data_IF_981281540091
#
_entry.id   IF_981281540091
#
_cell.length_a   1.000
_cell.length_b   1.000
_cell.length_c   1.000
_cell.angle_alpha   90.00
_cell.angle_beta   90.00
_cell.angle_gamma   90.00
#
_symmetry.space_group_name_H-M   'P 1'
#
loop_
_entity.id
_entity.type
_entity.pdbx_description
1 polymer ?
#
# COMPACT_ATOMS: atom_id res chain seq x y z
N UNK A 1 18.39 -12.58 3.80
CA UNK A 1 17.32 -11.23 3.53
C UNK A 1 15.77 -11.43 2.63
N UNK A 2 15.05 -11.43 3.89
CA UNK A 2 13.49 -12.31 3.09
C UNK A 2 12.87 -11.65 2.05
N UNK A 3 12.72 -11.91 0.50
CA UNK A 3 12.24 -11.60 -0.60
C UNK A 3 11.24 -10.78 -0.41
N UNK A 4 10.13 -11.37 0.32
CA UNK A 4 9.13 -10.47 0.41
C UNK A 4 9.09 -8.82 1.44
N UNK A 5 9.96 -8.76 2.44
CA UNK A 5 10.21 -7.72 3.26
C UNK A 5 10.78 -6.78 1.99
N UNK A 6 12.41 -6.92 1.41
CA UNK A 6 12.56 -6.03 0.26
C UNK A 6 11.45 -5.62 -0.84
N UNK A 7 11.10 -6.28 -0.95
CA UNK A 7 9.33 -6.55 -2.50
C UNK A 7 8.90 -5.43 -1.71
N UNK A 8 8.75 -4.93 -0.44
CA UNK A 8 6.85 -4.51 0.41
C UNK A 8 7.80 -2.94 0.19
N UNK A 9 9.09 -3.02 0.92
CA UNK A 9 9.73 -1.55 0.79
C UNK A 9 9.84 -0.56 -0.31
N UNK A 10 10.41 -1.71 -1.73
CA UNK A 10 10.81 -1.25 -3.16
C UNK A 10 8.93 -0.41 -3.36
N UNK A 11 7.69 -1.66 -3.57
CA UNK A 11 6.52 -0.76 -3.71
C UNK A 11 6.00 0.43 -3.04
N UNK A 12 6.17 0.57 -1.87
CA UNK A 12 6.12 1.59 -0.89
C UNK A 12 6.81 2.89 -1.53
N UNK A 13 8.11 2.48 -1.34
CA UNK A 13 9.16 3.68 -2.31
C UNK A 13 8.32 4.22 -3.61
N UNK A 14 8.08 3.01 -5.06
CA UNK A 14 7.66 3.53 -5.83
C UNK A 14 6.25 4.38 -5.47
N UNK A 15 5.33 4.01 -4.90
CA UNK A 15 4.16 4.83 -4.44
C UNK A 15 4.09 6.09 -4.13
N UNK A 16 5.49 6.46 -3.39
CA UNK A 16 5.50 7.63 -2.63
C UNK A 16 5.80 8.23 -3.75
N UNK A 17 6.61 7.86 -4.76
CA UNK A 17 7.14 8.64 -5.75
C UNK A 17 6.27 9.16 -6.50
N UNK A 18 5.38 8.33 -7.13
CA UNK A 18 4.03 8.37 -7.87
C UNK A 18 3.08 9.52 -6.77
N UNK A 19 2.88 9.22 -5.62
CA UNK A 19 2.22 10.33 -5.24
C UNK A 19 2.72 12.20 -5.15
N UNK A 20 4.00 11.68 -5.11
CA UNK A 20 4.36 13.37 -5.14
C UNK A 20 4.44 14.12 -6.23
N UNK A 21 4.36 12.92 -7.31
CA UNK A 21 4.10 13.70 -8.90
C UNK A 21 2.68 13.56 -9.61
N UNK A 22 1.54 13.56 -8.99
CA UNK A 22 0.81 13.27 -9.39
C UNK A 22 -0.64 14.01 -8.49
N UNK A 23 -1.34 13.85 -8.71
CA UNK A 23 -2.86 14.74 -8.12
C UNK A 23 -4.66 13.73 -7.92
N UNK A 24 -4.30 12.87 -9.00
CA UNK A 24 -5.42 11.18 -8.79
C UNK A 24 -4.44 9.94 -8.96
N UNK A 25 -4.65 9.14 -8.30
CA UNK A 25 -4.72 7.37 -8.02
C UNK A 25 -5.62 6.19 -8.86
N UNK A 26 -5.29 5.90 -9.47
CA UNK A 26 -6.28 4.80 -10.18
C UNK A 26 -6.09 3.83 -9.83
N UNK A 27 -6.77 2.36 -9.23
CA UNK A 27 -6.06 0.95 -8.85
C UNK A 27 -7.10 0.18 -9.77
N UNK A 28 -6.16 -0.57 -10.24
CA UNK A 28 -7.15 -1.77 -11.17
C UNK A 28 -6.36 -2.81 -10.69
N UNK A 29 -7.15 -3.87 -10.07
CA UNK A 29 -6.79 -5.43 -10.36
C UNK A 29 -6.16 -5.62 -11.71
N UNK A 30 -5.53 -6.33 -11.59
CA UNK A 30 -4.74 -6.79 -12.92
C UNK A 30 -4.14 -8.60 -12.55
N UNK A 31 -4.89 -9.70 -12.75
CA UNK A 31 -4.09 -10.79 -12.71
C UNK A 31 -3.53 -11.14 -10.95
N UNK A 32 -4.23 -11.22 -10.34
CA UNK A 32 -4.06 -11.58 -8.76
C UNK A 32 -2.89 -9.67 -8.34
N UNK A 33 -2.30 -9.10 -8.71
CA UNK A 33 -1.95 -7.80 -8.51
C UNK A 33 -2.78 -6.46 -8.25
N UNK A 34 -2.32 -5.51 -7.74
CA UNK A 34 -2.69 -4.47 -7.91
C UNK A 34 -2.04 -2.91 -8.75
N UNK A 35 -2.41 -2.78 -10.25
CA UNK A 35 -2.17 -1.97 -10.48
C UNK A 35 -2.27 -0.56 -9.94
N UNK A 36 -1.68 0.51 -10.24
CA UNK A 36 -2.00 1.69 -9.40
C UNK A 36 -1.13 2.46 -10.47
N UNK A 37 -1.81 3.57 -10.69
CA UNK A 37 -1.26 4.20 -11.85
C UNK A 37 -1.85 5.94 -11.47
N UNK A 38 -0.90 6.89 -11.40
CA UNK A 38 -0.54 7.92 -11.12
C UNK A 38 -0.82 8.70 -11.88
N UNK A 39 -2.04 10.07 -12.16
CA UNK A 39 -2.09 10.94 -13.14
C UNK A 39 -2.36 12.12 -12.54
N UNK A 40 -1.98 13.04 -13.79
CA UNK A 40 -1.63 14.15 -13.50
C UNK A 40 -1.99 15.01 -14.53
N UNK A 41 -3.02 16.07 -14.55
CA UNK A 41 -3.27 16.40 -15.44
C UNK A 41 -4.07 15.74 -16.98
N UNK A 42 -4.78 14.41 -16.56
CA UNK A 42 -5.49 13.44 -17.39
C UNK A 42 -3.80 12.67 -18.14
N UNK A 43 -2.93 12.84 -17.70
CA UNK A 43 -1.92 12.09 -18.05
C UNK A 43 -1.48 10.90 -16.81
N UNK A 44 -0.65 9.84 -17.30
CA UNK A 44 -0.15 8.98 -16.46
C UNK A 44 1.42 9.52 -16.15
N UNK A 45 1.74 9.80 -15.42
CA UNK A 45 2.85 10.18 -15.19
C UNK A 45 3.68 8.80 -14.64
N UNK A 46 3.11 8.01 -13.67
CA UNK A 46 3.70 6.83 -12.64
C UNK A 46 3.10 5.43 -12.99
N UNK A 47 3.51 4.56 -12.60
CA UNK A 47 2.68 3.35 -12.86
C UNK A 47 3.45 2.22 -11.49
N UNK A 48 2.93 1.57 -10.82
CA UNK A 48 3.12 0.73 -9.71
C UNK A 48 2.71 -0.69 -9.66
N UNK A 49 2.79 -1.40 -9.94
CA UNK A 49 2.13 -2.51 -9.89
C UNK A 49 3.06 -3.26 -8.33
N UNK A 50 1.83 -3.53 -7.89
CA UNK A 50 1.72 -3.44 -6.08
C UNK A 50 1.52 -4.98 -6.39
N UNK A 51 2.44 -6.16 -5.55
CA UNK A 51 2.31 -7.34 -5.87
C UNK A 51 2.12 -8.00 -4.34
N UNK A 52 2.95 -7.35 -3.32
CA UNK A 52 2.14 -7.12 -1.98
C UNK A 52 0.65 -7.55 -1.95
N UNK A 53 -0.27 -8.36 -1.28
CA UNK A 53 -1.01 -8.58 -1.28
C UNK A 53 -1.90 -7.77 0.57
N UNK A 54 -0.87 -7.60 1.21
CA UNK A 54 -1.17 -7.21 2.07
C UNK A 54 -1.21 -5.23 1.69
N UNK A 55 -0.27 -4.97 1.51
CA UNK A 55 -0.74 -3.20 0.62
C UNK A 55 -1.48 -3.57 -0.46
N UNK A 56 -1.78 -4.34 -1.67
CA UNK A 56 -2.86 -3.96 -2.11
C UNK A 56 -4.24 -4.00 -1.86
N UNK A 57 -4.40 -5.04 -0.88
CA UNK A 57 -5.58 -4.76 0.23
C UNK A 57 -6.15 -3.80 0.95
N UNK A 58 -4.59 -3.18 1.17
CA UNK A 58 -5.01 -1.37 2.12
C UNK A 58 -5.01 -0.36 1.36
N UNK A 59 -4.84 -0.49 0.06
CA UNK A 59 -5.03 0.69 -0.94
C UNK A 59 -6.21 0.49 -1.34
N UNK A 60 -6.77 -0.93 -1.35
CA UNK A 60 -8.13 -0.87 -2.32
C UNK A 60 -9.18 -0.31 -1.11
N UNK A 61 -9.26 -0.94 0.25
CA UNK A 61 -10.20 -0.18 1.64
C UNK A 61 -10.17 1.21 1.01
N UNK A 62 -9.24 2.27 1.34
CA UNK A 62 -8.80 3.53 1.46
C UNK A 62 -9.41 4.09 0.13
N UNK A 63 -9.44 3.39 -0.94
CA UNK A 63 -9.89 3.90 -2.78
C UNK A 63 -11.71 4.04 -2.41
N UNK A 64 -12.27 4.71 -3.54
CA UNK A 64 -13.83 5.04 -3.81
C UNK A 64 -13.91 4.41 -4.73
N UNK A 65 -14.23 2.83 -5.47
CA UNK A 65 -14.35 2.01 -6.61
C UNK A 65 -13.18 2.25 -7.65
N UNK A 66 -11.87 2.28 -6.64
CA UNK A 66 -10.22 2.13 -7.25
C UNK A 66 -10.12 3.37 -7.70
N UNK A 67 -10.87 4.79 -6.93
CA UNK A 67 -10.14 6.17 -7.61
C UNK A 67 -9.54 6.59 -5.93
N UNK A 68 -8.96 7.26 -6.22
CA UNK A 68 -8.78 8.27 -5.11
C UNK A 68 -7.96 9.69 -5.77
N UNK A 69 -9.12 10.90 -5.64
CA UNK A 69 -8.64 12.11 -6.65
C UNK A 69 -8.97 12.92 -5.53
N UNK A 70 -9.04 14.06 -5.95
CA UNK A 70 -9.12 15.59 -5.29
C UNK A 70 -8.86 15.57 -3.61
N UNK A 71 -9.71 16.05 -2.88
CA UNK A 71 -9.15 16.31 -1.16
C UNK A 71 -8.91 14.73 -0.39
N UNK A 72 -9.84 13.57 -1.22
CA UNK A 72 -9.05 12.22 -0.20
C UNK A 72 -7.32 12.14 -1.17
N UNK A 73 -7.29 12.02 -2.42
CA UNK A 73 -5.63 12.28 -2.34
C UNK A 73 -5.24 12.99 -1.50
N UNK A 74 -5.00 14.04 -1.35
CA UNK A 74 -4.26 14.78 -0.63
C UNK A 74 -4.65 14.41 0.96
N UNK A 75 -5.46 14.32 1.45
CA UNK A 75 -5.54 13.29 2.60
C UNK A 75 -4.51 12.14 2.64
N UNK A 76 -4.35 11.61 1.62
CA UNK A 76 -3.88 10.10 1.44
C UNK A 76 -2.44 10.45 1.47
N UNK A 77 -2.20 11.17 0.62
CA UNK A 77 -0.58 11.17 0.36
C UNK A 77 0.12 12.04 1.21
N UNK A 78 -1.03 12.89 2.50
CA UNK A 78 -0.11 13.74 3.53
C UNK A 78 -0.11 12.28 4.52
N UNK A 79 -0.89 11.51 4.50
CA UNK A 79 -0.62 10.62 5.57
C UNK A 79 -0.09 9.25 5.19
N UNK A 80 0.20 9.38 3.89
CA UNK A 80 1.23 8.09 3.14
C UNK A 80 1.96 7.46 4.10
N UNK A 81 3.01 8.49 4.62
CA UNK A 81 4.49 7.87 6.24
C UNK A 81 3.37 7.16 7.25
N UNK A 82 2.60 7.60 7.54
CA UNK A 82 1.88 7.11 8.71
C UNK A 82 1.05 5.42 7.70
N UNK A 83 0.48 5.75 7.02
CA UNK A 83 0.33 4.23 6.17
C UNK A 83 1.10 3.23 5.95
N UNK A 84 2.71 4.13 5.11
CA UNK A 84 3.34 3.01 4.78
C UNK A 84 3.93 2.24 6.53
N UNK A 85 4.28 2.97 7.38
CA UNK A 85 4.76 2.62 9.18
C UNK A 85 4.05 1.56 9.45
N UNK A 86 2.51 1.48 9.39
CA UNK A 86 1.42 0.69 9.48
C UNK A 86 1.55 -0.36 8.97
N UNK A 87 1.67 -0.32 7.29
CA UNK A 87 1.81 -1.85 6.73
C UNK A 87 2.99 -2.48 7.11
N UNK A 88 4.06 -2.05 7.15
CA UNK A 88 5.24 -2.37 7.66
C UNK A 88 5.41 -3.30 8.72
N UNK A 89 4.79 -2.71 9.70
CA UNK A 89 4.58 -3.29 11.20
C UNK A 89 3.82 -4.28 10.96
N UNK A 90 2.62 -4.45 10.11
CA UNK A 90 2.07 -5.81 9.95
C UNK A 90 2.63 -6.61 9.44
N UNK A 91 3.24 -6.64 8.19
CA UNK A 91 4.27 -7.36 7.52
C UNK A 91 5.47 -8.42 8.38
N UNK A 92 5.84 -7.32 9.59
CA UNK A 92 7.01 -7.77 10.71
C UNK A 92 5.91 -8.83 11.60
N UNK A 93 4.52 -8.32 12.07
CA UNK A 93 4.04 -9.28 13.17
C UNK A 93 3.37 -10.47 12.35
N UNK A 94 3.28 -10.34 11.03
CA UNK A 94 2.45 -11.65 10.01
C UNK A 94 3.97 -12.89 10.43
N UNK A 95 5.48 -11.57 10.02
CA UNK A 95 6.43 -12.57 10.07
C UNK A 95 6.61 -13.50 11.83
N UNK A 96 6.42 -12.89 12.89
CA UNK A 96 6.97 -12.94 13.84
C UNK A 96 6.02 -14.24 13.98
N UNK A 97 4.66 -13.90 14.05
CA UNK A 97 3.51 -14.92 14.09
C UNK A 97 4.20 -16.16 13.34
N UNK A 98 4.76 -16.24 12.08
CA UNK A 98 4.59 -17.64 11.61
C UNK A 98 5.98 -18.48 12.25
N UNK A 99 6.93 -17.35 12.94
CA UNK A 99 8.31 -17.59 13.52
C UNK A 99 7.90 -18.76 14.80
N UNK A 100 7.07 -17.87 15.36
CA UNK A 100 6.84 -18.48 16.93
C UNK A 100 5.04 -19.05 17.16
N UNK A 101 4.78 -20.16 16.35
CA UNK A 101 3.06 -20.12 16.56
C UNK A 101 2.85 -20.20 17.83
N UNK A 102 4.02 -20.25 18.97
CA UNK A 102 3.38 -20.72 20.32
C UNK A 102 3.08 -19.31 20.79
N UNK A 103 3.59 -18.00 20.15
CA UNK A 103 3.16 -17.02 21.10
C UNK A 103 2.34 -16.21 20.39
N UNK A 104 1.14 -16.16 20.36
CA UNK A 104 -0.48 -15.61 20.59
C UNK A 104 -0.50 -14.37 19.92
N UNK A 105 0.29 -14.07 18.93
CA UNK A 105 0.65 -12.66 18.48
C UNK A 105 -0.63 -12.30 17.64
N UNK A 106 -1.96 -11.98 18.52
CA UNK A 106 -2.92 -11.56 17.54
C UNK A 106 -2.93 -10.46 16.64
N UNK A 107 -3.04 -10.55 15.23
CA UNK A 107 -3.20 -9.59 14.55
C UNK A 107 -4.17 -8.72 14.22
N UNK A 108 -5.28 -8.96 15.19
CA UNK A 108 -6.33 -8.44 15.22
C UNK A 108 -5.88 -6.91 16.09
N UNK A 109 -4.90 -6.91 16.62
CA UNK A 109 -5.04 -5.33 17.64
C UNK A 109 -4.19 -4.83 16.68
N UNK A 110 -3.93 -4.73 15.53
CA UNK A 110 -3.11 -3.83 14.40
C UNK A 110 -4.49 -3.97 13.28
N UNK A 111 -5.73 -4.01 13.33
CA UNK A 111 -6.72 -3.51 12.97
C UNK A 111 -7.07 -2.27 12.75
N UNK A 112 -6.95 -1.59 13.68
CA UNK A 112 -7.26 0.04 14.43
C UNK A 112 -6.26 0.82 13.52
N UNK A 113 -6.57 1.41 12.08
CA UNK A 113 -6.52 2.49 11.85
C UNK A 113 -7.39 3.27 10.74
#
# INVERSE_FOLDING_TARGET
MNTSQTRLVEELQELSAGLNESNTLILKEINGSLMCRFIMHGLVRHTVNVTCPLLAYALWQISSVGIIDGNDFMIFKNAFGKFSLHIKARQLYAELGLQHPDADLELQNLLVA
#
